data_IF_108664347271
#
_entry.id   IF_108664347271
#
_cell.length_a   1.000
_cell.length_b   1.000
_cell.length_c   1.000
_cell.angle_alpha   90.00
_cell.angle_beta   90.00
_cell.angle_gamma   90.00
#
_symmetry.space_group_name_H-M   'P 1'
#
loop_
_entity.id
_entity.type
_entity.pdbx_description
1 polymer ?
#
# COMPACT_ATOMS: atom_id res chain seq x y z
N UNK A 1 4.49 -34.10 7.59
CA UNK A 1 3.80 -32.81 6.77
C UNK A 1 2.48 -32.90 6.89
N UNK A 2 1.68 -32.54 8.21
CA UNK A 2 0.17 -32.55 7.62
C UNK A 2 -0.37 -31.23 6.13
N UNK A 3 -0.53 -31.71 5.12
CA UNK A 3 -1.01 -31.26 3.60
C UNK A 3 -2.44 -30.36 4.14
N UNK A 4 -2.20 -29.06 3.75
CA UNK A 4 -3.17 -27.89 3.98
C UNK A 4 -4.12 -28.08 3.10
N UNK A 5 -5.52 -28.49 3.54
CA UNK A 5 -7.00 -29.16 2.54
C UNK A 5 -7.70 -28.06 2.54
N UNK A 6 -7.65 -27.39 1.99
CA UNK A 6 -9.06 -26.27 1.40
C UNK A 6 -10.07 -26.94 1.04
N UNK A 7 -11.63 -26.63 1.05
CA UNK A 7 -12.66 -26.80 0.25
C UNK A 7 -13.36 -26.04 0.27
N UNK A 8 -13.21 -25.52 -0.88
CA UNK A 8 -14.20 -24.78 -1.62
C UNK A 8 -15.26 -24.19 -0.98
N UNK A 9 -16.00 -25.14 -0.54
CA UNK A 9 -17.63 -24.72 0.14
C UNK A 9 -17.44 -23.74 1.80
N UNK A 10 -16.13 -24.22 2.19
CA UNK A 10 -15.76 -23.80 3.56
C UNK A 10 -15.20 -22.20 3.26
N UNK A 11 -14.64 -21.98 2.12
CA UNK A 11 -14.16 -20.53 1.64
C UNK A 11 -15.01 -19.72 1.28
N UNK A 12 -16.29 -20.38 0.41
CA UNK A 12 -16.85 -19.62 -0.81
C UNK A 12 -17.98 -20.57 -0.81
N UNK A 13 -19.80 -19.97 -0.10
CA UNK A 13 -20.78 -20.62 -0.48
C UNK A 13 -21.27 -20.03 -1.53
N UNK A 14 -20.89 -19.86 -2.90
CA UNK A 14 -21.50 -19.61 -3.83
C UNK A 14 -21.46 -20.63 -5.10
N UNK A 15 -22.59 -20.25 -6.09
CA UNK A 15 -22.25 -21.36 -7.20
C UNK A 15 -21.83 -21.24 -8.28
N UNK A 16 -20.56 -20.07 -8.49
CA UNK A 16 -19.60 -19.58 -9.53
C UNK A 16 -18.88 -20.55 -9.28
N UNK A 17 -18.43 -21.60 -10.06
CA UNK A 17 -17.72 -22.81 -9.95
C UNK A 17 -16.76 -22.06 -9.97
N UNK A 18 -16.41 -21.46 -11.06
CA UNK A 18 -14.75 -21.16 -11.88
C UNK A 18 -14.44 -20.47 -10.51
N UNK A 19 -15.32 -18.92 -9.91
CA UNK A 19 -14.36 -18.18 -8.96
C UNK A 19 -14.39 -18.57 -7.86
N UNK A 20 -15.10 -19.69 -7.58
CA UNK A 20 -14.82 -20.26 -5.84
C UNK A 20 -13.68 -21.12 -6.42
N UNK A 21 -13.73 -21.92 -7.28
CA UNK A 21 -12.47 -22.55 -7.29
C UNK A 21 -10.89 -21.63 -7.12
N UNK A 22 -11.06 -20.62 -8.13
CA UNK A 22 -9.62 -19.76 -7.68
C UNK A 22 -9.80 -19.18 -6.76
N UNK A 23 -10.56 -18.59 -6.04
CA UNK A 23 -10.65 -18.24 -4.75
C UNK A 23 -9.93 -19.33 -3.62
N UNK A 24 -10.66 -20.68 -3.32
CA UNK A 24 -9.85 -22.06 -2.59
C UNK A 24 -8.58 -22.04 -2.90
N UNK A 25 -8.23 -22.29 -4.49
CA UNK A 25 -6.66 -22.03 -4.69
C UNK A 25 -6.23 -21.09 -4.26
N UNK A 26 -5.90 -19.26 -4.73
CA UNK A 26 -5.98 -18.71 -3.70
C UNK A 26 -5.49 -19.18 -2.53
N UNK A 27 -6.54 -19.44 -1.60
CA UNK A 27 -6.61 -19.67 -0.20
C UNK A 27 -5.56 -20.59 0.50
N UNK A 28 -5.55 -22.17 -0.71
CA UNK A 28 -4.57 -22.91 -0.19
C UNK A 28 -3.06 -22.35 -0.62
N UNK A 29 -2.81 -21.85 -1.57
CA UNK A 29 -1.56 -20.90 -1.94
C UNK A 29 -1.05 -19.92 -0.74
N UNK A 30 -1.83 -19.13 -0.04
CA UNK A 30 -1.45 -17.98 0.89
C UNK A 30 -1.65 -19.02 2.19
N UNK A 31 -2.54 -19.79 2.45
CA UNK A 31 -2.78 -20.62 3.63
C UNK A 31 -1.47 -20.94 4.47
N UNK A 32 -0.51 -21.60 3.83
CA UNK A 32 0.88 -22.69 4.64
C UNK A 32 1.74 -20.73 5.60
N UNK A 33 1.50 -19.48 4.47
CA UNK A 33 2.43 -18.52 5.47
C UNK A 33 1.41 -17.62 6.05
N UNK A 34 0.74 -17.51 5.87
CA UNK A 34 -0.37 -17.29 6.60
C UNK A 34 -0.84 -17.58 8.05
N UNK A 35 -0.90 -19.11 8.06
CA UNK A 35 -0.63 -19.46 9.70
C UNK A 35 0.25 -19.70 9.78
N UNK A 36 1.97 -19.90 8.94
CA UNK A 36 3.14 -20.16 9.96
C UNK A 36 3.23 -18.53 10.91
N UNK A 37 3.07 -17.38 9.86
CA UNK A 37 2.72 -15.91 10.33
C UNK A 37 1.74 -15.82 11.68
N UNK A 38 0.79 -16.27 12.08
CA UNK A 38 -0.47 -16.16 12.53
C UNK A 38 0.10 -16.50 14.13
N UNK A 39 0.36 -18.32 14.12
CA UNK A 39 1.11 -18.80 15.04
C UNK A 39 2.67 -18.43 16.04
N UNK A 40 3.56 -17.90 14.52
CA UNK A 40 4.54 -17.22 15.23
C UNK A 40 4.40 -16.13 16.20
N UNK A 41 3.59 -15.25 15.77
CA UNK A 41 3.12 -14.07 16.31
C UNK A 41 2.18 -14.72 17.57
N UNK A 42 1.36 -15.37 17.78
CA UNK A 42 0.45 -15.64 18.65
C UNK A 42 1.66 -16.42 19.82
N UNK A 43 2.65 -17.29 19.80
CA UNK A 43 3.26 -17.65 20.57
C UNK A 43 4.51 -16.57 20.87
N UNK A 44 4.62 -15.51 20.29
CA UNK A 44 5.47 -14.47 20.74
C UNK A 44 4.82 -13.40 21.89
N UNK A 45 3.59 -13.09 21.34
CA UNK A 45 2.62 -12.38 22.47
C UNK A 45 2.83 -13.00 23.52
N UNK A 46 1.99 -14.37 23.58
CA UNK A 46 2.49 -15.29 24.67
C UNK A 46 3.17 -14.72 25.38
N UNK A 47 4.31 -15.65 24.96
CA UNK A 47 5.80 -15.08 25.73
C UNK A 47 6.21 -13.78 25.93
N UNK A 48 5.26 -12.75 25.65
CA UNK A 48 5.70 -10.91 25.99
C UNK A 48 4.22 -11.11 27.46
N UNK A 49 3.70 -12.21 27.79
CA UNK A 49 2.58 -12.16 28.84
C UNK A 49 1.22 -11.57 28.12
N UNK A 50 0.80 -11.18 26.84
CA UNK A 50 -0.38 -10.97 26.24
C UNK A 50 -1.02 -12.01 26.55
N UNK A 51 -2.89 -11.78 26.93
CA UNK A 51 -3.88 -12.66 27.51
C UNK A 51 -5.05 -12.53 26.87
N UNK A 52 -4.83 -11.75 26.22
CA UNK A 52 -5.92 -10.79 25.08
C UNK A 52 -6.46 -12.00 23.86
N UNK A 53 -7.27 -12.03 23.10
CA UNK A 53 -7.74 -12.63 21.60
C UNK A 53 -6.74 -11.97 20.77
N UNK A 54 -5.98 -12.55 19.86
CA UNK A 54 -5.68 -11.77 18.47
C UNK A 54 -6.76 -11.73 17.50
N UNK A 55 -6.54 -10.89 17.07
CA UNK A 55 -7.34 -10.85 15.70
C UNK A 55 -6.71 -9.99 14.36
N UNK A 56 -6.98 -10.24 13.63
CA UNK A 56 -6.63 -10.12 11.66
C UNK A 56 -7.30 -9.06 11.65
N UNK A 57 -7.46 -8.72 10.53
CA UNK A 57 -8.09 -7.53 9.93
C UNK A 57 -8.06 -8.50 8.52
N UNK A 58 -9.37 -8.30 8.33
CA UNK A 58 -9.89 -9.33 6.99
C UNK A 58 -10.18 -8.14 5.61
N UNK A 59 -10.06 -8.32 4.57
CA UNK A 59 -10.18 -7.23 3.13
C UNK A 59 -11.73 -6.75 3.00
N UNK A 60 -12.34 -7.35 3.44
CA UNK A 60 -13.57 -6.62 4.13
C UNK A 60 -13.81 -5.68 4.91
N UNK A 61 -13.03 -5.30 5.48
CA UNK A 61 -12.79 -3.86 6.46
C UNK A 61 -13.32 -4.43 8.14
N UNK A 62 -13.36 -5.72 8.17
CA UNK A 62 -13.88 -5.76 9.39
C UNK A 62 -12.37 -7.22 10.35
N UNK A 63 -12.53 -7.19 11.54
CA UNK A 63 -11.60 -8.42 12.16
C UNK A 63 -12.27 -9.80 12.39
N UNK A 64 -11.30 -10.70 12.21
CA UNK A 64 -11.79 -12.27 12.87
C UNK A 64 -10.44 -12.86 13.28
N UNK A 65 -10.91 -13.69 14.30
CA UNK A 65 -9.98 -14.74 15.01
C UNK A 65 -9.07 -14.82 14.39
N UNK A 66 -7.39 -14.90 15.07
CA UNK A 66 -6.35 -14.75 14.23
C UNK A 66 -6.31 -16.88 13.55
N UNK A 67 -7.28 -17.62 14.69
CA UNK A 67 -7.40 -18.94 14.37
C UNK A 67 -8.20 -18.90 13.07
N UNK A 68 -9.01 -18.30 12.75
CA UNK A 68 -9.85 -18.40 11.59
C UNK A 68 -9.17 -18.03 10.50
N UNK A 69 -8.40 -16.60 10.65
CA UNK A 69 -7.62 -16.54 9.56
C UNK A 69 -6.74 -17.48 9.29
N UNK A 70 -5.88 -17.86 10.01
CA UNK A 70 -5.11 -19.26 9.68
C UNK A 70 -6.03 -20.37 8.23
N UNK A 71 -7.11 -20.39 8.59
CA UNK A 71 -7.76 -21.08 8.06
C UNK A 71 -8.61 -20.49 6.27
N UNK A 72 -9.10 -19.25 6.46
CA UNK A 72 -9.78 -17.88 5.56
C UNK A 72 -8.93 -17.15 5.12
N UNK A 73 -7.64 -17.63 4.96
CA UNK A 73 -6.46 -16.77 4.81
C UNK A 73 -6.39 -15.73 3.14
N UNK A 74 -7.49 -16.25 2.39
CA UNK A 74 -7.53 -15.61 1.29
C UNK A 74 -8.75 -14.08 1.78
N UNK A 75 -9.33 -13.88 2.86
CA UNK A 75 -9.91 -13.05 3.03
C UNK A 75 -9.13 -12.06 4.34
N UNK A 76 -7.42 -12.08 4.80
CA UNK A 76 -6.79 -11.45 4.98
C UNK A 76 -5.66 -10.72 3.56
N UNK A 77 -5.91 -11.07 2.82
CA UNK A 77 -5.74 -10.36 1.78
C UNK A 77 -5.66 -8.69 1.71
N UNK A 78 -4.46 -7.83 1.04
CA UNK A 78 -5.01 -6.46 0.98
C UNK A 78 -4.89 -5.69 2.41
N UNK A 79 -5.16 -6.91 3.62
CA UNK A 79 -5.42 -6.04 4.85
C UNK A 79 -4.55 -4.81 5.33
N UNK A 80 -3.52 -4.61 4.69
CA UNK A 80 -2.95 -3.06 5.01
C UNK A 80 -3.79 -2.04 4.46
N UNK A 81 -3.61 -1.84 3.57
CA UNK A 81 -4.32 -1.01 2.36
C UNK A 81 -5.72 -0.75 2.90
N UNK A 82 -6.52 -1.72 3.58
CA UNK A 82 -8.04 -1.88 4.15
C UNK A 82 -8.19 -1.24 5.46
N UNK A 83 -6.86 -1.18 6.10
CA UNK A 83 -6.64 -0.57 7.63
C UNK A 83 -6.83 0.73 6.97
N UNK A 84 -5.72 1.40 6.49
CA UNK A 84 -6.24 2.93 5.89
C UNK A 84 -7.27 3.16 5.69
N UNK A 85 -7.95 2.61 4.68
CA UNK A 85 -9.41 3.26 4.13
C UNK A 85 -10.28 2.88 5.41
N UNK A 86 -10.13 2.25 6.24
CA UNK A 86 -11.18 2.22 7.22
C UNK A 86 -10.63 3.77 8.39
N UNK A 87 -9.37 4.01 8.65
CA UNK A 87 -8.90 5.26 9.35
C UNK A 87 -9.36 6.48 8.44
N UNK A 88 -9.44 6.11 7.00
CA UNK A 88 -9.94 7.49 6.16
C UNK A 88 -11.33 7.64 6.17
N UNK A 89 -12.27 6.48 6.89
CA UNK A 89 -13.65 6.75 7.15
C UNK A 89 -14.08 7.35 8.02
N UNK A 90 -13.21 7.37 9.56
CA UNK A 90 -14.08 7.97 10.69
C UNK A 90 -12.81 9.12 10.59
N UNK A 91 -12.06 9.78 9.84
CA UNK A 91 -12.10 11.44 9.52
C UNK A 91 -13.59 11.81 9.37
N UNK A 92 -13.57 12.85 10.06
CA UNK A 92 -15.09 14.05 9.88
C UNK A 92 -14.45 14.66 8.41
N UNK A 93 -14.61 14.26 7.49
CA UNK A 93 -15.04 14.15 6.07
C UNK A 93 -16.13 13.59 5.47
N UNK A 94 -17.12 14.22 4.15
CA UNK A 94 -17.76 13.06 3.33
C UNK A 94 -17.17 12.46 2.45
N UNK A 95 -16.03 13.06 1.74
CA UNK A 95 -15.52 12.38 0.54
C UNK A 95 -14.30 12.54 0.53
N UNK A 96 -13.32 11.73 0.65
CA UNK A 96 -12.09 11.27 0.61
C UNK A 96 -11.36 10.15 -0.01
N UNK A 97 -10.04 10.57 -0.99
CA UNK A 97 -9.42 10.07 -1.67
C UNK A 97 -8.16 10.23 -0.55
N UNK A 98 -8.25 8.89 0.15
CA UNK A 98 -7.17 8.41 1.44
C UNK A 98 -6.24 7.20 0.40
N UNK A 99 -4.63 7.72 0.63
CA UNK A 99 -3.97 7.18 -0.44
C UNK A 99 -2.58 7.05 0.91
N UNK A 100 -2.05 5.68 0.60
CA UNK A 100 -0.82 5.06 1.83
C UNK A 100 0.20 5.03 0.42
N UNK A 101 1.49 5.59 0.72
CA UNK A 101 2.61 5.35 0.17
C UNK A 101 3.75 4.63 1.10
N UNK A 102 4.09 3.49 0.94
CA UNK A 102 4.72 2.45 1.23
C UNK A 102 6.25 2.88 0.68
N UNK A 103 6.97 1.46 0.74
CA UNK A 103 8.15 1.50 0.20
C UNK A 103 8.02 1.13 -1.59
N UNK A 104 7.25 0.40 -1.31
CA UNK A 104 6.88 -0.81 -2.63
C UNK A 104 5.65 -0.11 -3.47
N UNK A 105 4.30 0.01 -2.61
CA UNK A 105 3.29 0.33 -3.40
C UNK A 105 3.04 2.13 -3.28
N UNK A 106 1.60 2.32 -3.84
CA UNK A 106 0.94 3.21 -3.82
C UNK A 106 -0.35 2.82 -3.42
N UNK A 107 -1.08 2.91 -2.45
CA UNK A 107 -2.51 2.16 -2.35
C UNK A 107 -3.45 3.50 -2.18
N UNK A 108 -4.94 3.47 -3.20
CA UNK A 108 -6.03 3.95 -3.26
C UNK A 108 -7.37 3.80 -2.61
N UNK A 109 -7.72 4.58 -2.12
CA UNK A 109 -9.21 3.89 -1.38
C UNK A 109 -10.24 5.25 -1.13
N UNK A 110 -10.91 5.63 -1.43
CA UNK A 110 -12.53 6.19 -1.87
C UNK A 110 -13.26 6.15 -0.54
N UNK A 111 -13.65 6.55 0.28
CA UNK A 111 -14.85 7.11 0.87
C UNK A 111 -15.75 8.20 0.64
N UNK A 112 -17.08 7.93 0.02
CA UNK A 112 -18.01 8.62 -0.30
C UNK A 112 -19.19 8.62 0.32
N UNK A 113 -19.04 9.85 0.70
CA UNK A 113 -20.45 10.29 1.54
C UNK A 113 -20.01 9.29 2.66
N UNK A 114 -18.85 9.80 3.12
CA UNK A 114 -18.71 9.16 4.99
C UNK A 114 -18.18 7.39 4.52
N UNK A 115 -18.67 6.78 3.97
CA UNK A 115 -19.00 5.85 3.19
C UNK A 115 -17.51 5.27 2.76
N UNK A 116 -17.49 4.03 3.47
CA UNK A 116 -16.38 2.96 2.09
C UNK A 116 -16.78 2.39 1.28
N UNK A 117 -16.32 1.97 0.02
CA UNK A 117 -16.96 1.48 -0.47
C UNK A 117 -16.12 -0.08 -0.70
N UNK A 118 -16.93 -1.18 -0.87
CA UNK A 118 -17.08 -2.59 -0.65
C UNK A 118 -17.45 -3.05 -2.08
N UNK A 119 -16.37 -4.09 -2.56
CA UNK A 119 -16.93 -4.93 -3.10
C UNK A 119 -16.88 -6.71 -2.98
N UNK A 120 -18.35 -7.09 -3.50
CA UNK A 120 -18.45 -8.38 -3.19
C UNK A 120 -17.13 -9.74 -3.61
N UNK A 121 -16.68 -8.82 -5.25
CA UNK A 121 -16.19 -9.91 -6.04
C UNK A 121 -14.52 -8.72 -5.73
N UNK A 122 -13.80 -9.36 -5.93
CA UNK A 122 -12.19 -8.91 -5.72
C UNK A 122 -11.72 -9.49 -6.88
N UNK A 123 -10.56 -9.28 -7.79
CA UNK A 123 -9.65 -9.56 -8.75
C UNK A 123 -8.05 -9.37 -8.31
N UNK A 124 -7.58 -10.59 -7.73
CA UNK A 124 -5.96 -10.28 -7.44
C UNK A 124 -5.30 -11.19 -8.77
N UNK A 125 -4.10 -10.12 -9.57
CA UNK A 125 -3.59 -10.95 -10.44
C UNK A 125 -3.83 -11.58 -11.66
N UNK A 126 -5.14 -11.60 -11.60
CA UNK A 126 -6.25 -11.65 -13.08
C UNK A 126 -7.29 -12.74 -12.34
N UNK A 127 -6.97 -12.83 -11.05
CA UNK A 127 -7.92 -14.31 -10.46
C UNK A 127 -8.86 -13.81 -9.86
N UNK A 128 -10.74 -13.37 -10.59
CA UNK A 128 -11.22 -13.36 -9.25
C UNK A 128 -11.50 -14.49 -8.35
N UNK A 129 -12.13 -13.89 -7.19
CA UNK A 129 -12.10 -13.90 -5.78
C UNK A 129 -13.45 -13.52 -5.18
N UNK A 130 -13.95 -14.51 -4.51
CA UNK A 130 -15.26 -14.20 -3.59
C UNK A 130 -15.03 -14.26 -2.69
N UNK A 131 -14.79 -13.15 -2.23
CA UNK A 131 -14.29 -12.74 -0.98
C UNK A 131 -14.88 -10.78 -1.26
N UNK A 132 -16.02 -10.94 -0.02
CA UNK A 132 -15.57 -9.14 0.22
C UNK A 132 -14.53 -8.19 0.29
N UNK A 133 -14.65 -7.27 -0.05
CA UNK A 133 -13.46 -7.06 -0.04
C UNK A 133 -13.51 -5.46 -0.20
N UNK A 134 -12.75 -4.47 0.75
CA UNK A 134 -12.72 -2.81 0.31
C UNK A 134 -12.32 -2.64 -0.83
N UNK A 135 -12.48 -1.53 -1.60
CA UNK A 135 -12.15 -1.18 -3.07
C UNK A 135 -10.67 -0.51 -3.25
N UNK A 136 -9.40 -1.01 -2.59
CA UNK A 136 -8.35 -0.33 -2.55
C UNK A 136 -7.75 -0.56 -4.28
N UNK A 137 -6.86 0.56 -5.20
CA UNK A 137 -6.78 0.42 -6.34
C UNK A 137 -5.02 0.51 -5.91
N UNK A 138 -4.36 -0.72 -6.25
CA UNK A 138 -3.12 -0.07 -5.77
C UNK A 138 -2.01 -0.27 -6.92
N UNK A 139 -1.25 0.21 -7.20
CA UNK A 139 0.00 0.12 -8.37
C UNK A 139 1.27 0.22 -7.67
N UNK A 140 2.32 -0.31 -8.87
CA UNK A 140 3.48 -0.55 -8.28
C UNK A 140 4.35 0.75 -8.24
N UNK A 141 4.44 2.42 -7.47
CA UNK A 141 5.06 3.33 -7.62
C UNK A 141 4.93 3.52 -5.74
N UNK A 142 6.04 3.08 -5.47
CA UNK A 142 6.27 3.27 -4.04
C UNK A 142 7.74 3.93 -3.85
N UNK A 143 8.33 4.37 -2.28
CA UNK A 143 9.04 4.73 -2.56
C UNK A 143 10.68 4.36 -2.76
N UNK A 144 10.93 2.92 -3.14
CA UNK A 144 11.69 2.06 -3.50
C UNK A 144 11.64 2.07 -4.96
N UNK A 145 10.65 2.66 -5.48
CA UNK A 145 10.22 2.60 -7.24
C UNK A 145 11.41 2.80 -7.67
N UNK A 146 12.64 1.87 -8.86
CA UNK A 146 13.30 2.37 -9.20
C UNK A 146 13.13 3.49 -10.50
N UNK A 147 14.49 4.20 -10.76
CA UNK A 147 14.21 5.22 -12.02
C UNK A 147 15.22 4.40 -13.06
N UNK A 148 14.99 4.12 -13.93
CA UNK A 148 15.91 3.86 -14.98
C UNK A 148 15.45 4.30 -16.78
N UNK A 149 16.31 4.19 -17.71
CA UNK A 149 15.70 4.71 -18.69
C UNK A 149 16.04 3.69 -19.85
N UNK A 150 14.41 3.92 -20.66
CA UNK A 150 13.80 2.93 -21.48
C UNK A 150 14.18 4.35 -23.16
N UNK A 151 14.60 3.87 -24.13
CA UNK A 151 14.71 4.20 -25.25
C UNK A 151 14.76 5.83 -25.52
N UNK A 152 16.36 6.28 -24.45
CA UNK A 152 16.71 8.07 -24.37
C UNK A 152 15.42 8.53 -23.18
N UNK A 153 13.89 8.04 -22.67
CA UNK A 153 13.47 7.94 -22.14
C UNK A 153 13.72 7.76 -20.18
N UNK A 154 13.43 9.04 -19.64
CA UNK A 154 13.01 8.68 -18.17
C UNK A 154 11.76 7.69 -17.65
N UNK A 155 12.05 6.88 -16.78
CA UNK A 155 10.84 5.65 -15.97
C UNK A 155 11.25 5.86 -14.47
N UNK A 156 10.24 5.61 -14.18
CA UNK A 156 9.92 5.24 -12.77
C UNK A 156 9.44 3.66 -12.33
N UNK A 157 9.96 3.07 -11.45
CA UNK A 157 8.87 1.71 -11.88
C UNK A 157 8.55 0.88 -12.40
N UNK A 158 7.84 -0.08 -13.03
CA UNK A 158 6.60 -0.97 -11.42
C UNK A 158 7.85 -1.60 -10.93
N UNK A 159 9.29 -1.84 -10.94
CA UNK A 159 9.99 -2.65 -10.17
C UNK A 159 10.42 -1.44 -8.90
N UNK A 160 10.93 -2.57 -8.22
CA UNK A 160 11.03 -1.85 -6.46
C UNK A 160 12.42 -2.14 -5.96
N UNK A 161 13.36 -1.37 -5.65
CA UNK A 161 14.69 -1.99 -4.97
C UNK A 161 14.14 -3.07 -3.80
N UNK A 162 13.17 -2.71 -3.53
CA UNK A 162 12.37 -3.17 -1.97
C UNK A 162 13.16 -2.83 -0.67
N UNK A 163 13.28 -3.63 0.50
CA UNK A 163 14.15 -3.08 1.51
C UNK A 163 15.21 -3.74 1.91
N UNK A 164 15.72 -4.68 0.35
CA UNK A 164 16.94 -5.41 0.55
C UNK A 164 17.42 -5.41 -0.79
N UNK A 165 18.21 -5.00 -1.96
CA UNK A 165 19.18 -4.30 -1.18
C UNK A 165 18.64 -2.39 -0.77
N UNK A 166 17.52 -2.68 -1.58
CA UNK A 166 16.88 -0.93 -1.15
C UNK A 166 17.46 0.11 -2.02
N UNK A 167 16.99 1.65 -1.63
CA UNK A 167 17.17 2.53 -2.16
C UNK A 167 18.78 2.97 -1.88
N UNK A 168 19.11 3.57 -2.43
CA UNK A 168 21.23 3.94 -2.61
C UNK A 168 21.14 4.65 -1.08
N UNK A 169 20.72 5.27 -1.02
CA UNK A 169 20.67 6.27 0.70
C UNK A 169 20.38 4.94 1.86
N UNK A 170 20.21 3.65 1.53
CA UNK A 170 20.17 3.14 2.84
C UNK A 170 21.24 2.18 2.80
N UNK A 171 22.55 2.30 2.18
CA UNK A 171 23.94 2.01 2.12
C UNK A 171 23.28 0.51 2.12
N UNK A 172 23.14 -0.46 2.03
CA UNK A 172 22.60 -1.87 1.78
C UNK A 172 23.20 -2.52 0.50
N UNK A 173 23.40 -1.84 -0.66
CA UNK A 173 24.07 -2.53 -1.99
C UNK A 173 23.12 -1.84 -2.53
N UNK A 174 21.90 -1.64 -2.33
CA UNK A 174 21.70 -0.71 -3.34
C UNK A 174 22.46 0.34 -4.18
N UNK A 175 22.17 -0.01 -6.55
CA UNK A 175 22.68 1.02 -6.67
C UNK A 175 22.15 1.63 -7.57
N UNK A 176 20.73 1.36 -7.62
CA UNK A 176 19.64 2.32 -8.97
C UNK A 176 19.33 2.82 -7.85
N UNK A 177 19.03 4.40 -8.78
CA UNK A 177 18.18 5.82 -7.99
C UNK A 177 16.58 5.26 -7.47
N UNK A 178 16.38 5.55 -7.03
CA UNK A 178 15.15 5.71 -6.43
C UNK A 178 14.00 6.39 -6.43
N UNK A 179 12.85 6.44 -6.11
CA UNK A 179 11.62 7.82 -5.41
C UNK A 179 12.45 8.02 -3.98
N UNK A 180 12.90 7.09 -3.32
CA UNK A 180 13.28 7.82 -1.96
C UNK A 180 14.91 8.47 -2.02
N UNK A 181 15.26 7.72 -3.22
CA UNK A 181 16.92 8.75 -3.19
C UNK A 181 16.68 9.93 -3.88
N UNK A 182 15.36 10.04 -4.66
CA UNK A 182 14.90 11.39 -5.48
C UNK A 182 14.63 12.49 -4.37
N UNK A 183 13.92 12.07 -3.61
CA UNK A 183 13.25 12.58 -2.34
C UNK A 183 14.65 13.28 -1.18
N UNK A 184 15.13 12.75 -1.04
CA UNK A 184 16.53 12.68 -0.37
C UNK A 184 17.65 14.15 -1.10
N UNK A 185 17.66 13.54 -2.72
CA UNK A 185 18.41 14.77 -3.13
C UNK A 185 17.81 15.73 -3.36
N UNK A 186 16.58 15.74 -3.05
CA UNK A 186 15.64 17.51 -3.53
C UNK A 186 15.74 17.87 -2.09
N UNK A 187 16.07 17.05 -0.68
CA UNK A 187 15.84 17.91 0.55
C UNK A 187 14.26 17.56 0.98
N UNK A 188 13.43 16.33 0.58
CA UNK A 188 12.19 16.67 1.34
C UNK A 188 12.41 15.66 2.02
N UNK A 189 13.26 14.81 2.42
CA UNK A 189 13.86 13.66 3.51
C UNK A 189 15.33 14.31 4.27
N UNK A 190 15.34 14.28 5.62
CA UNK A 190 16.68 14.59 6.41
C UNK A 190 16.69 13.55 6.78
N UNK A 191 18.61 13.56 6.37
CA UNK A 191 19.59 12.34 6.64
C UNK A 191 19.05 11.95 8.24
N UNK A 192 19.15 12.70 9.16
CA UNK A 192 19.65 12.94 10.22
C UNK A 192 18.24 12.99 10.95
N UNK A 193 16.58 12.58 10.85
CA UNK A 193 15.93 11.99 10.94
C UNK A 193 14.98 11.06 10.77
N UNK A 194 15.82 10.75 9.63
CA UNK A 194 15.14 9.14 8.91
C UNK A 194 14.85 8.02 10.27
N UNK A 195 13.53 7.40 9.67
CA UNK A 195 12.75 7.05 11.00
C UNK A 195 12.52 7.41 12.32
N UNK A 196 13.02 8.29 12.65
CA UNK A 196 12.71 9.06 13.78
C UNK A 196 14.37 9.36 14.33
N UNK A 197 15.48 8.91 13.44
CA UNK A 197 16.97 8.98 14.01
C UNK A 197 17.45 7.60 13.98
N UNK A 198 16.76 6.84 13.91
CA UNK A 198 16.80 5.37 14.02
C UNK A 198 17.82 4.44 12.72
N UNK A 199 17.51 5.01 11.56
CA UNK A 199 18.12 5.03 10.50
C UNK A 199 19.38 6.25 10.47
N UNK A 200 19.88 5.95 9.80
CA UNK A 200 21.47 6.96 9.01
C UNK A 200 20.86 6.41 7.72
N UNK A 201 20.95 7.77 6.54
CA UNK A 201 21.07 7.35 4.99
C UNK A 201 21.82 8.15 4.67
N UNK A 202 22.43 7.61 3.85
CA UNK A 202 23.87 8.23 3.08
C UNK A 202 23.17 9.20 1.79
N UNK A 203 23.68 10.56 2.25
CA UNK A 203 23.07 11.48 1.13
C UNK A 203 24.54 11.20 0.34
N UNK A 204 25.83 11.54 0.42
CA UNK A 204 26.64 11.37 -0.59
C UNK A 204 26.41 10.53 -1.62
N UNK A 205 26.38 8.97 -1.12
CA UNK A 205 25.97 7.92 -2.03
C UNK A 205 24.95 8.37 -3.15
N UNK A 206 24.03 8.89 -2.52
CA UNK A 206 22.89 9.46 -3.56
C UNK A 206 23.12 10.21 -4.61
N UNK A 207 23.28 11.19 -4.21
CA UNK A 207 24.09 12.20 -4.99
C UNK A 207 24.93 11.78 -5.65
N UNK A 208 25.80 10.90 -5.55
CA UNK A 208 27.09 10.47 -7.21
C UNK A 208 26.21 9.63 -7.97
N UNK A 209 24.83 8.83 -7.18
CA UNK A 209 24.23 8.40 -8.11
C UNK A 209 23.30 8.72 -9.07
N UNK A 210 22.75 10.32 -8.63
CA UNK A 210 21.71 11.20 -9.68
C UNK A 210 22.67 11.86 -10.59
N UNK A 211 24.34 12.13 -9.74
CA UNK A 211 24.93 12.43 -11.22
C UNK A 211 24.87 12.03 -12.19
N UNK A 212 25.36 10.75 -11.92
CA UNK A 212 25.57 9.23 -12.75
C UNK A 212 24.21 9.55 -13.62
N UNK A 213 23.14 9.17 -13.15
CA UNK A 213 21.87 8.89 -13.36
C UNK A 213 21.50 10.24 -14.38
N UNK A 214 21.56 11.24 -13.88
CA UNK A 214 21.48 12.60 -14.74
C UNK A 214 21.84 12.62 -15.83
N UNK A 215 23.19 12.26 -16.31
CA UNK A 215 24.19 12.58 -17.71
C UNK A 215 23.75 11.52 -18.50
N UNK A 216 22.56 10.54 -18.20
CA UNK A 216 22.18 9.85 -19.30
C UNK A 216 21.25 10.92 -20.10
N UNK A 217 20.69 11.53 -19.49
CA UNK A 217 19.40 12.71 -20.34
C UNK A 217 20.13 14.01 -20.21
N UNK A 218 21.15 14.40 -20.32
CA UNK A 218 22.03 16.06 -20.01
C UNK A 218 21.51 16.60 -19.21
N UNK A 219 20.91 15.81 -17.91
CA UNK A 219 20.44 16.85 -16.73
C UNK A 219 21.23 16.90 -15.42
N UNK A 220 21.66 17.78 -14.74
CA UNK A 220 22.14 18.07 -13.42
C UNK A 220 21.60 17.04 -12.66
N UNK A 221 21.78 16.44 -11.14
CA UNK A 221 21.46 16.14 -10.17
C UNK A 221 19.99 16.16 -9.87
N UNK A 222 19.98 17.89 -9.87
CA UNK A 222 18.06 17.98 -8.88
C UNK A 222 17.44 17.88 -10.21
N UNK A 223 17.73 18.24 -11.49
CA UNK A 223 16.41 17.98 -12.27
C UNK A 223 16.39 16.68 -12.67
N UNK A 224 17.31 15.84 -12.35
CA UNK A 224 17.23 14.31 -12.75
C UNK A 224 16.10 14.19 -11.20
N UNK A 225 16.27 14.86 -10.31
CA UNK A 225 15.67 14.05 -8.94
C UNK A 225 14.00 14.55 -9.36
N UNK A 226 14.01 15.93 -9.88
CA UNK A 226 12.99 16.49 -9.78
C UNK A 226 12.28 15.74 -10.85
N UNK A 227 12.53 15.18 -11.97
CA UNK A 227 12.17 14.48 -13.51
C UNK A 227 11.91 12.66 -12.52
N UNK A 228 12.12 12.10 -11.52
CA UNK A 228 11.87 11.19 -10.82
C UNK A 228 10.64 11.52 -10.36
N UNK A 229 10.56 12.15 -9.35
CA UNK A 229 9.39 12.94 -8.49
C UNK A 229 8.10 12.99 -9.44
N UNK A 230 8.08 13.87 -10.31
CA UNK A 230 7.11 14.06 -11.36
C UNK A 230 7.11 13.03 -11.96
N UNK A 231 7.50 12.02 -12.35
CA UNK A 231 6.91 10.68 -13.18
C UNK A 231 6.01 10.01 -12.17
N UNK A 232 6.80 9.89 -11.23
CA UNK A 232 5.92 9.40 -10.35
C UNK A 232 4.61 9.73 -9.66
N UNK A 233 4.77 11.29 -9.53
CA UNK A 233 3.73 11.77 -9.32
C UNK A 233 2.29 11.90 -10.10
N UNK A 234 2.60 11.83 -11.46
CA UNK A 234 1.91 11.82 -13.02
C UNK A 234 1.35 10.20 -12.33
N UNK A 235 1.97 9.22 -12.29
CA UNK A 235 1.67 8.10 -12.40
C UNK A 235 0.74 7.65 -11.25
N UNK A 236 0.51 8.24 -10.06
CA UNK A 236 0.07 8.01 -9.01
C UNK A 236 -1.57 9.06 -9.31
N UNK A 237 -1.18 10.27 -9.91
CA UNK A 237 -2.79 11.15 -10.10
C UNK A 237 -3.16 10.17 -11.00
N UNK A 238 -2.85 9.66 -11.90
CA UNK A 238 -3.67 8.70 -13.09
C UNK A 238 -3.78 7.90 -12.83
N UNK A 239 -3.61 7.12 -11.32
CA UNK A 239 -4.06 5.53 -10.45
C UNK A 239 -5.46 6.35 -9.76
N UNK A 240 -5.43 7.57 -9.38
CA UNK A 240 -6.76 8.18 -8.68
C UNK A 240 -7.51 8.97 -9.86
N UNK A 241 -7.25 9.25 -10.91
CA UNK A 241 -8.15 9.01 -12.07
C UNK A 241 -8.50 7.77 -12.37
N UNK A 242 -7.87 6.84 -12.40
CA UNK A 242 -8.43 5.57 -12.96
C UNK A 242 -9.42 5.17 -11.65
N UNK A 243 -9.43 5.36 -10.51
CA UNK A 243 -10.45 5.10 -9.37
C UNK A 243 -11.73 6.33 -9.67
N UNK A 244 -11.08 7.22 -10.10
CA UNK A 244 -12.37 8.28 -9.89
C UNK A 244 -13.30 8.76 -11.17
N UNK A 245 -12.19 8.91 -11.89
CA UNK A 245 -13.03 9.64 -13.42
C UNK A 245 -13.50 8.31 -14.06
N UNK A 246 -13.08 7.61 -14.30
CA UNK A 246 -13.80 6.39 -15.12
C UNK A 246 -15.00 5.82 -14.34
N UNK A 247 -15.47 5.97 -13.33
CA UNK A 247 -16.74 6.07 -12.69
C UNK A 247 -17.15 7.22 -12.47
N UNK A 248 -16.82 8.12 -13.32
CA UNK A 248 -17.83 9.40 -13.24
C UNK A 248 -17.94 10.11 -11.74
N UNK A 249 -17.04 9.89 -11.14
CA UNK A 249 -16.38 10.30 -10.33
C UNK A 249 -15.65 11.77 -10.03
N UNK A 250 -15.91 13.20 -9.52
CA UNK A 250 -15.09 14.04 -9.87
C UNK A 250 -14.33 14.20 -8.55
N UNK A 251 -12.89 14.23 -8.67
CA UNK A 251 -12.01 14.28 -7.36
C UNK A 251 -11.35 15.25 -6.84
N UNK A 252 -11.92 16.51 -7.62
CA UNK A 252 -12.22 17.92 -7.10
C UNK A 252 -12.92 18.07 -6.04
N UNK A 253 -14.36 17.20 -5.67
CA UNK A 253 -15.35 17.45 -4.93
C UNK A 253 -14.39 16.26 -3.63
N UNK A 254 -13.28 16.01 -3.60
CA UNK A 254 -12.81 15.26 -2.42
C UNK A 254 -11.51 15.95 -1.63
N UNK A 255 -11.20 15.62 -0.91
CA UNK A 255 -10.10 15.75 0.21
C UNK A 255 -9.49 14.73 -0.12
N UNK A 256 -7.67 14.90 -0.20
CA UNK A 256 -6.63 13.89 -0.04
C UNK A 256 -6.16 13.85 1.69
N UNK A 257 -6.35 12.38 2.00
CA UNK A 257 -5.76 11.95 2.84
C UNK A 257 -4.61 11.41 2.90
N UNK A 258 -3.25 11.61 3.09
CA UNK A 258 -2.15 11.49 2.77
C UNK A 258 -1.51 10.53 3.98
N UNK A 259 -1.22 9.41 3.78
CA UNK A 259 -0.50 8.90 5.01
C UNK A 259 1.07 7.63 4.25
N UNK A 260 1.24 6.89 5.28
CA UNK A 260 2.23 5.98 4.78
C UNK A 260 2.87 6.43 5.01
N UNK A 261 4.58 6.13 4.96
CA UNK A 261 6.13 6.70 5.20
C UNK A 261 6.73 7.55 3.97
N UNK A 262 5.95 7.70 2.89
CA UNK A 262 6.00 8.42 1.96
C UNK A 262 5.29 9.15 1.30
N UNK A 263 3.70 9.33 1.50
CA UNK A 263 2.81 9.73 0.76
C UNK A 263 2.70 11.66 1.37
N UNK A 264 2.87 11.72 2.74
CA UNK A 264 2.81 13.13 2.83
C UNK A 264 3.71 14.15 1.32
N UNK A 265 4.76 13.36 1.36
CA UNK A 265 5.86 13.89 0.48
C UNK A 265 5.14 14.32 -1.05
N UNK A 266 4.70 13.41 -1.15
CA UNK A 266 3.76 13.88 -2.67
C UNK A 266 2.65 14.25 -2.28
N UNK A 267 1.91 14.51 -1.48
CA UNK A 267 0.26 15.01 -1.34
C UNK A 267 -0.18 16.10 -2.02
N UNK A 268 1.00 16.90 -1.34
CA UNK A 268 0.89 18.94 -2.18
C UNK A 268 0.87 18.77 -4.05
N UNK A 269 1.94 18.15 -4.14
CA UNK A 269 2.21 17.53 -6.20
C UNK A 269 0.70 17.12 -6.08
N UNK A 270 0.53 16.05 -6.58
CA UNK A 270 -0.64 15.12 -6.67
C UNK A 270 -2.36 16.00 -6.21
N UNK A 271 -2.31 16.39 -5.63
CA UNK A 271 -3.01 17.17 -5.03
C UNK A 271 -3.49 18.81 -6.35
N UNK A 272 -2.21 18.91 -6.45
CA UNK A 272 -2.15 20.34 -7.49
C UNK A 272 -2.18 19.79 -8.80
N UNK A 273 -1.83 18.31 -9.01
CA UNK A 273 -2.10 17.44 -10.01
C UNK A 273 -3.58 17.40 -10.73
N UNK A 274 -4.39 17.07 -9.73
CA UNK A 274 -6.14 16.87 -9.87
C UNK A 274 -6.38 17.71 -9.56
N UNK A 275 -5.92 18.94 -9.49
CA UNK A 275 -6.81 20.33 -8.76
C UNK A 275 -7.84 20.29 -7.45
N UNK A 276 -7.17 19.74 -6.48
CA UNK A 276 -7.62 19.27 -5.38
C UNK A 276 -7.56 20.31 -4.26
N UNK A 277 -8.00 20.90 -3.78
CA UNK A 277 -8.20 22.20 -3.29
C UNK A 277 -7.32 21.91 -1.33
N UNK A 278 -7.82 20.34 -0.55
CA UNK A 278 -7.24 20.23 0.66
C UNK A 278 -6.61 18.89 0.40
N UNK A 279 -5.23 19.03 1.15
CA UNK A 279 -4.75 18.15 1.55
C UNK A 279 -4.50 17.89 3.55
N UNK A 280 -5.03 16.57 3.51
CA UNK A 280 -5.26 16.60 5.04
C UNK A 280 -3.85 15.37 5.12
N UNK A 281 -3.12 15.85 6.25
CA UNK A 281 -2.32 14.51 6.98
C UNK A 281 -2.25 14.58 8.38
N UNK A 282 -2.28 13.29 8.68
CA UNK A 282 -2.37 12.53 9.91
C UNK A 282 -1.43 13.01 10.81
N UNK A 283 -1.47 13.17 12.16
CA UNK A 283 -0.69 13.56 13.28
C UNK A 283 0.87 12.10 13.03
N UNK A 284 0.46 11.06 12.74
CA UNK A 284 1.18 9.95 12.61
C UNK A 284 1.21 9.07 11.33
N UNK A 285 1.18 10.11 9.89
CA UNK A 285 1.46 9.01 8.71
C UNK A 285 1.95 7.85 8.55
N UNK A 286 2.79 7.29 9.09
CA UNK A 286 3.54 5.80 8.74
C UNK A 286 3.05 5.07 9.60
N UNK A 287 2.12 5.34 10.45
CA UNK A 287 1.14 4.00 11.42
C UNK A 287 -0.51 4.18 11.32
N UNK A 288 -0.92 5.02 10.64
CA UNK A 288 -2.23 5.50 10.33
C UNK A 288 -2.97 4.16 10.04
N UNK A 289 -2.39 3.77 8.78
CA UNK A 289 -3.21 2.18 8.76
C UNK A 289 -3.35 0.72 9.75
N UNK A 290 -2.55 1.37 10.72
CA UNK A 290 -2.21 0.83 12.25
C UNK A 290 -3.44 1.13 12.63
N UNK A 291 -3.44 2.31 12.97
CA UNK A 291 -4.55 3.08 14.07
C UNK A 291 -5.94 2.60 13.24
N UNK A 292 -6.02 3.12 12.15
CA UNK A 292 -7.25 2.77 10.93
C UNK A 292 -7.74 0.95 11.28
N UNK A 293 -6.93 -0.32 11.60
CA UNK A 293 -7.01 -1.32 12.00
C UNK A 293 -7.82 -1.41 13.48
N UNK A 294 -7.23 -0.75 14.39
CA UNK A 294 -7.52 -0.13 16.23
C UNK A 294 -9.58 0.50 16.01
N UNK A 295 -9.99 0.97 14.48
CA UNK A 295 -11.26 0.94 14.40
C UNK A 295 -12.19 0.13 13.53
N UNK A 296 -11.88 -0.86 13.39
CA UNK A 296 -12.31 -1.62 12.62
C UNK A 296 -13.10 -2.54 13.76
N UNK A 297 -14.37 -2.93 13.45
CA UNK A 297 -15.58 -3.96 14.03
C UNK A 297 -14.89 -5.44 13.57
N UNK A 298 -15.56 -6.34 14.59
CA UNK A 298 -15.76 -7.68 14.26
C UNK A 298 -16.66 -7.89 13.30
N UNK A 299 -16.59 -8.56 12.28
CA UNK A 299 -17.33 -8.86 11.12
C UNK A 299 -17.28 -10.00 10.51
N UNK A 300 -18.73 -10.78 10.63
CA UNK A 300 -18.85 -12.16 9.92
C UNK A 300 -19.93 -11.69 8.47
N UNK A 301 -19.27 -12.07 7.50
CA UNK A 301 -20.13 -11.89 6.87
C UNK A 301 -20.62 -13.47 6.32
N UNK A 302 -22.05 -13.64 6.19
CA UNK A 302 -22.50 -15.11 5.46
C UNK A 302 -22.93 -14.44 4.20
N UNK A 303 -23.13 -15.57 3.21
CA UNK A 303 -23.63 -16.10 1.84
C UNK A 303 -25.14 -17.02 2.43
N UNK A 304 -26.36 -16.86 1.43
CA UNK A 304 -27.20 -17.62 1.86
C UNK A 304 -27.60 -17.99 0.39
#
# INVERSE_FOLDING_TARGET
EKVIVTASYEIARESREYERVSTAALNAYVAPSTRHHVYALSAELEKRGFKGTLYMMQSSGGVIRAEMAAVKAVQTLMSGPVGGAIGASVIKRDNIIGFDIGGTSFDVSLVVNGRIETAVEAEIEGFPILAPTVNVFSIGAGGGSIAWEEAGGMRVGPQSAGAVPGPVCYDRGGGVPTITDANLVLGHLSPEHFLGGRMKINREKTEKAFEEYGKKFDLDMLMAGEGVCTIANHKMADAIRELTVRRGIDPRNFSILAFGGAGPMHAALIAKELDIKEVIVPANPGVFSAWGMLQADIRHDASI
#
